data_IF_581346534960
#
_entry.id   IF_581346534960
#
_cell.length_a   1.000
_cell.length_b   1.000
_cell.length_c   1.000
_cell.angle_alpha   90.00
_cell.angle_beta   90.00
_cell.angle_gamma   90.00
#
_symmetry.space_group_name_H-M   'P 1'
#
loop_
_entity.id
_entity.type
_entity.pdbx_description
1 polymer ?
#
# COMPACT_ATOMS: atom_id res chain seq x y z
N UNK A 1 -23.84 -18.50 -25.23
CA UNK A 1 -22.38 -17.28 -25.42
C UNK A 1 -22.75 -16.20 -24.56
N UNK A 2 -22.12 -16.09 -23.12
CA UNK A 2 -21.98 -15.02 -21.98
C UNK A 2 -20.83 -14.74 -21.61
N UNK A 3 -20.74 -13.11 -22.06
CA UNK A 3 -19.26 -12.78 -21.79
C UNK A 3 -19.47 -12.36 -19.74
N UNK A 4 -19.20 -13.43 -19.06
CA UNK A 4 -18.68 -13.30 -17.78
C UNK A 4 -17.78 -12.00 -17.74
N UNK A 5 -18.52 -10.72 -17.72
CA UNK A 5 -17.05 -9.41 -17.54
C UNK A 5 -16.22 -9.85 -15.39
N UNK A 6 -15.20 -10.26 -15.15
CA UNK A 6 -14.21 -11.01 -14.73
C UNK A 6 -14.15 -9.61 -14.18
N UNK A 7 -14.46 -8.74 -13.64
CA UNK A 7 -14.07 -7.55 -13.43
C UNK A 7 -14.54 -7.45 -12.11
N UNK A 8 -13.41 -7.10 -10.96
CA UNK A 8 -11.90 -6.53 -10.86
C UNK A 8 -11.59 -7.44 -9.54
N UNK A 9 -10.06 -7.83 -9.42
CA UNK A 9 -8.94 -8.41 -8.44
C UNK A 9 -9.07 -6.84 -7.90
N UNK A 10 -9.71 -7.12 -6.37
CA UNK A 10 -9.90 -5.66 -5.70
C UNK A 10 -8.79 -4.45 -5.74
N UNK A 11 -8.40 -3.33 -6.21
CA UNK A 11 -7.52 -2.96 -5.58
C UNK A 11 -8.52 -1.69 -4.56
N UNK A 12 -7.74 -1.89 -3.12
CA UNK A 12 -7.80 -1.60 -2.00
C UNK A 12 -6.83 -0.48 -1.26
N UNK A 13 -7.14 0.51 -0.66
CA UNK A 13 -6.17 1.12 0.03
C UNK A 13 -6.76 0.91 1.63
N UNK A 14 -5.49 0.59 2.57
CA UNK A 14 -5.93 0.23 3.74
C UNK A 14 -5.11 1.26 4.97
N UNK A 15 -5.84 1.87 5.67
CA UNK A 15 -5.10 2.89 6.53
C UNK A 15 -4.44 1.86 6.98
N UNK A 16 -3.24 2.24 7.76
CA UNK A 16 -2.43 1.44 8.50
C UNK A 16 -1.71 2.34 9.74
N UNK A 17 -1.48 3.34 9.74
CA UNK A 17 -1.47 3.81 11.09
C UNK A 17 -1.44 5.56 11.34
N UNK A 18 -2.08 6.06 11.71
CA UNK A 18 -1.98 7.54 11.78
C UNK A 18 -0.77 8.30 13.23
N UNK A 19 -0.10 9.23 12.77
CA UNK A 19 0.28 9.44 13.87
C UNK A 19 -0.24 10.09 15.18
N UNK A 20 -0.20 9.51 15.93
CA UNK A 20 -0.43 9.62 17.53
C UNK A 20 -0.78 8.87 18.74
N UNK A 21 -0.88 7.55 18.48
CA UNK A 21 -1.76 6.49 18.94
C UNK A 21 -0.93 5.36 19.36
N UNK A 22 -0.14 4.91 21.00
CA UNK A 22 0.63 4.31 21.35
C UNK A 22 2.22 4.60 21.31
N UNK A 23 3.00 4.64 22.44
CA UNK A 23 4.34 4.58 22.34
C UNK A 23 5.11 3.88 21.85
N UNK A 24 5.75 3.89 20.68
CA UNK A 24 6.36 2.52 20.06
C UNK A 24 7.60 2.40 20.75
N UNK A 25 8.31 1.40 20.87
CA UNK A 25 8.81 0.91 22.33
C UNK A 25 10.52 1.39 21.72
N UNK A 26 10.43 2.62 21.18
CA UNK A 26 11.60 2.88 20.89
C UNK A 26 11.45 4.87 20.84
N UNK A 27 11.98 4.87 21.88
CA UNK A 27 11.86 7.09 21.67
C UNK A 27 12.25 7.94 20.72
N UNK A 28 13.52 7.33 20.45
CA UNK A 28 14.27 8.50 19.06
C UNK A 28 14.54 7.29 18.42
N UNK A 29 14.48 7.55 16.89
CA UNK A 29 15.26 6.46 16.16
C UNK A 29 14.23 5.98 15.00
N UNK A 30 14.20 4.82 14.07
CA UNK A 30 13.29 4.50 12.91
C UNK A 30 12.34 3.26 13.15
N UNK A 31 11.20 3.22 12.81
CA UNK A 31 10.39 2.57 12.18
C UNK A 31 10.31 1.61 11.05
N UNK A 32 10.77 0.36 10.56
CA UNK A 32 10.71 0.04 9.43
C UNK A 32 9.41 -1.02 9.24
N UNK A 33 8.86 -0.76 8.04
CA UNK A 33 7.59 -1.38 7.94
C UNK A 33 7.85 -2.30 6.72
N UNK A 34 7.29 -3.27 6.58
CA UNK A 34 7.74 -4.12 5.17
C UNK A 34 6.62 -4.84 5.33
N UNK A 35 5.93 -5.42 3.76
CA UNK A 35 5.41 -6.19 3.49
C UNK A 35 5.65 -7.15 3.10
N UNK A 36 5.72 -8.60 2.85
CA UNK A 36 6.09 -9.92 2.43
C UNK A 36 5.37 -10.29 1.91
N UNK A 37 5.07 -9.85 0.26
CA UNK A 37 3.73 -9.70 -0.55
C UNK A 37 4.36 -8.88 -1.97
N UNK A 38 3.99 -9.56 -2.91
CA UNK A 38 4.64 -8.79 -4.43
C UNK A 38 3.44 -8.33 -5.31
N UNK A 39 2.55 -8.26 -4.36
CA UNK A 39 1.07 -7.68 -4.96
C UNK A 39 0.44 -6.93 -4.37
N UNK A 40 0.87 -6.45 -2.87
CA UNK A 40 0.48 -5.29 -2.27
C UNK A 40 1.72 -4.53 -2.31
N UNK A 41 1.78 -2.93 -1.45
CA UNK A 41 2.72 -2.32 -1.31
C UNK A 41 2.71 -1.25 -0.23
N UNK A 42 3.47 -0.92 0.43
CA UNK A 42 3.25 0.19 1.31
C UNK A 42 3.32 1.80 0.52
N UNK A 43 2.84 3.32 1.10
CA UNK A 43 3.27 4.42 0.70
C UNK A 43 2.41 5.17 1.97
N UNK A 44 3.15 6.47 1.75
CA UNK A 44 2.90 7.48 2.89
C UNK A 44 1.87 8.53 1.99
N UNK A 45 0.78 9.01 2.16
CA UNK A 45 0.08 9.88 1.36
C UNK A 45 -1.05 10.54 2.32
N UNK A 46 -1.74 11.31 1.76
CA UNK A 46 -3.06 11.86 2.26
C UNK A 46 -3.43 11.54 2.67
N UNK A 47 -4.04 11.64 4.45
CA UNK A 47 -4.92 10.96 5.39
C UNK A 47 -5.89 11.52 5.56
N UNK A 48 -6.60 12.78 5.06
CA UNK A 48 -7.71 13.84 5.54
C UNK A 48 -8.58 13.53 4.28
N UNK A 49 -8.87 14.07 2.81
CA UNK A 49 -9.70 13.83 1.98
C UNK A 49 -9.61 11.99 1.31
N UNK A 50 -10.86 11.14 1.28
CA UNK A 50 -10.39 9.68 0.50
C UNK A 50 -10.78 10.28 -0.72
N UNK A 51 -11.69 11.72 -1.10
CA UNK A 51 -11.14 11.43 -3.31
C UNK A 51 -9.95 11.29 -2.78
N UNK A 52 -8.85 11.29 -2.71
CA UNK A 52 -7.28 11.45 -2.84
C UNK A 52 -7.16 10.41 -3.12
N UNK A 53 -7.76 9.38 -2.48
CA UNK A 53 -7.41 8.16 -1.96
C UNK A 53 -7.92 6.64 -3.25
N UNK A 54 -9.47 7.57 -3.59
CA UNK A 54 -10.02 6.88 -5.08
C UNK A 54 -9.36 7.30 -6.08
N UNK A 55 -9.18 8.87 -6.08
CA UNK A 55 -8.15 9.51 -7.28
C UNK A 55 -6.96 8.05 -7.71
N UNK A 56 -6.29 8.33 -6.59
CA UNK A 56 -5.06 7.14 -6.89
C UNK A 56 -5.20 6.03 -7.42
N UNK A 57 -6.32 5.45 -6.55
CA UNK A 57 -6.67 4.19 -7.15
C UNK A 57 -7.37 3.90 -8.70
N UNK A 58 -7.98 4.94 -8.99
CA UNK A 58 -8.43 5.25 -10.68
C UNK A 58 -6.98 5.68 -11.43
N UNK A 59 -5.96 6.04 -11.15
CA UNK A 59 -4.97 6.32 -11.95
C UNK A 59 -3.91 5.34 -12.39
N UNK A 60 -3.89 4.60 -10.92
CA UNK A 60 -3.27 2.93 -10.96
C UNK A 60 -3.71 2.60 -12.18
N UNK A 61 -5.11 2.32 -12.46
CA UNK A 61 -5.90 1.66 -13.24
C UNK A 61 -5.64 2.03 -14.78
N UNK A 62 -5.47 3.03 -14.93
CA UNK A 62 -5.24 4.12 -15.80
C UNK A 62 -3.58 3.79 -16.40
N UNK A 63 -2.74 3.64 -15.50
CA UNK A 63 -1.07 3.66 -15.67
C UNK A 63 -1.02 2.44 -15.59
N UNK A 64 -1.65 1.59 -15.04
CA UNK A 64 -1.47 -0.05 -15.15
C UNK A 64 -2.19 -0.39 -15.37
N UNK A 65 -3.10 -0.85 -16.24
CA UNK A 65 -4.09 -1.37 -16.79
C UNK A 65 -4.12 -3.12 -16.60
N UNK A 66 -5.35 -3.52 -16.04
CA UNK A 66 -5.45 -4.98 -15.54
C UNK A 66 -4.97 -6.13 -16.50
N UNK A 67 -5.44 -5.79 -18.17
CA UNK A 67 -5.42 -6.51 -18.89
C UNK A 67 -4.08 -5.99 -20.28
N UNK A 68 -3.15 -6.90 -20.38
CA UNK A 68 -2.45 -6.78 -21.49
C UNK A 68 -2.46 -7.57 -22.10
N UNK A 69 -2.67 -7.84 -23.44
CA UNK A 69 -2.78 -8.84 -24.36
C UNK A 69 -1.17 -10.19 -24.28
N UNK A 70 0.21 -8.58 -24.22
CA UNK A 70 1.49 -9.14 -24.44
C UNK A 70 1.90 -9.63 -22.65
N UNK A 71 1.05 -10.04 -22.09
CA UNK A 71 1.31 -10.29 -20.65
C UNK A 71 1.10 -11.57 -20.70
N UNK A 72 2.04 -12.45 -20.44
CA UNK A 72 2.95 -13.34 -20.37
C UNK A 72 2.42 -14.55 -18.91
N UNK A 73 2.22 -13.68 -18.21
CA UNK A 73 2.08 -14.82 -16.18
C UNK A 73 0.89 -15.34 -16.53
N UNK A 74 1.15 -16.34 -16.14
CA UNK A 74 -0.36 -17.13 -16.62
C UNK A 74 -1.36 -17.12 -15.20
N UNK A 75 -0.86 -16.45 -14.13
CA UNK A 75 -1.52 -15.76 -12.74
C UNK A 75 -2.76 -14.63 -13.19
N UNK A 76 -2.36 -13.89 -13.71
CA UNK A 76 -3.24 -13.12 -14.60
C UNK A 76 -3.27 -11.58 -13.85
N UNK A 77 -2.30 -11.60 -12.47
CA UNK A 77 -1.74 -9.96 -11.67
C UNK A 77 -0.65 -9.43 -12.08
N UNK A 78 -0.30 -9.49 -13.31
CA UNK A 78 1.04 -8.94 -13.36
C UNK A 78 0.78 -7.19 -13.26
N UNK A 79 -0.16 -6.94 -13.84
CA UNK A 79 -0.55 -4.98 -13.02
C UNK A 79 -0.51 -5.03 -11.29
N UNK A 80 -1.12 -6.09 -10.96
CA UNK A 80 -0.67 -5.71 -9.23
C UNK A 80 0.76 -5.74 -8.69
N UNK A 81 1.95 -6.85 -9.63
CA UNK A 81 2.77 -6.99 -9.78
C UNK A 81 3.67 -5.08 -9.75
N UNK A 82 3.15 -4.76 -10.78
CA UNK A 82 3.76 -3.64 -10.98
C UNK A 82 3.11 -2.48 -10.76
N UNK A 83 1.85 -2.35 -10.18
CA UNK A 83 1.76 -1.34 -8.94
C UNK A 83 2.26 -1.44 -7.34
N UNK A 84 2.24 -2.52 -7.24
CA UNK A 84 3.08 -3.09 -5.78
C UNK A 84 4.45 -2.42 -5.97
N UNK A 85 5.56 -2.86 -7.20
CA UNK A 85 6.74 -2.13 -7.33
C UNK A 85 6.92 -0.51 -7.50
N UNK A 86 5.39 -0.10 -8.14
CA UNK A 86 5.76 1.55 -7.98
C UNK A 86 5.49 2.57 -6.55
N UNK A 87 4.87 1.57 -5.71
CA UNK A 87 4.41 1.90 -4.21
C UNK A 87 5.94 1.44 -2.83
N UNK A 88 5.87 0.00 -3.63
CA UNK A 88 7.08 -0.36 -3.08
C UNK A 88 6.96 -1.17 -1.65
N UNK A 89 7.50 -2.24 -1.12
CA UNK A 89 7.67 -2.77 -0.18
C UNK A 89 7.42 -2.83 1.00
N UNK A 90 8.16 -1.45 1.38
CA UNK A 90 8.74 -0.80 2.53
C UNK A 90 8.56 0.35 3.00
N UNK A 91 8.51 0.50 4.36
CA UNK A 91 8.57 2.21 4.75
C UNK A 91 9.48 2.76 5.68
N UNK A 92 10.24 3.88 5.96
CA UNK A 92 11.02 3.89 7.03
C UNK A 92 10.68 5.57 7.19
N UNK A 93 10.13 5.56 8.68
CA UNK A 93 9.91 6.60 8.95
C UNK A 93 10.22 6.89 10.39
N UNK A 94 10.66 8.17 10.97
CA UNK A 94 11.73 8.86 11.41
C UNK A 94 10.39 8.10 12.98
N UNK A 95 11.41 8.37 13.78
CA UNK A 95 10.60 8.51 15.57
C UNK A 95 11.43 9.49 16.10
N UNK A 96 10.47 10.45 16.82
CA UNK A 96 11.27 11.18 17.78
C UNK A 96 9.99 11.34 19.12
N UNK A 97 10.45 11.10 20.37
CA UNK A 97 9.83 11.28 20.99
C UNK A 97 8.54 10.14 22.07
N UNK A 98 8.53 8.93 20.79
CA UNK A 98 7.85 7.84 20.94
C UNK A 98 6.82 7.97 19.74
N UNK A 99 6.71 8.92 18.52
CA UNK A 99 5.86 9.49 17.75
C UNK A 99 6.51 9.02 16.42
N UNK A 100 5.65 8.48 15.37
CA UNK A 100 6.52 8.27 14.18
C UNK A 100 6.37 9.85 13.64
N UNK A 101 7.55 10.49 13.23
CA UNK A 101 7.28 11.72 12.59
C UNK A 101 6.76 12.05 11.22
N UNK A 102 5.04 12.12 11.05
CA UNK A 102 4.37 12.53 10.06
C UNK A 102 4.14 14.10 10.19
N UNK A 103 3.97 14.15 8.64
CA UNK A 103 3.12 15.69 8.66
C UNK A 103 1.76 15.52 8.49
N UNK A 104 1.26 16.66 9.26
CA UNK A 104 -0.19 17.01 9.51
C UNK A 104 -1.42 15.89 8.46
N UNK A 105 -0.97 15.93 7.39
CA UNK A 105 -1.61 15.18 6.48
C UNK A 105 -1.15 14.17 5.85
N UNK A 106 -0.02 13.45 6.43
CA UNK A 106 0.64 12.31 6.20
C UNK A 106 -0.02 10.88 6.68
N UNK A 107 -0.54 10.39 5.94
CA UNK A 107 -0.71 9.07 6.60
C UNK A 107 -0.18 7.72 5.82
N UNK A 108 -0.26 6.45 6.76
CA UNK A 108 0.58 5.02 6.08
C UNK A 108 -0.20 4.37 5.67
N UNK A 109 -0.05 3.95 4.65
CA UNK A 109 -1.49 2.75 3.84
C UNK A 109 -0.74 2.22 3.35
N UNK A 110 -1.51 0.64 3.49
CA UNK A 110 -1.56 -0.23 2.63
C UNK A 110 -1.98 -0.37 1.34
N UNK A 111 -1.23 -0.49 0.17
CA UNK A 111 -2.07 -0.86 -1.29
C UNK A 111 -2.21 -2.07 -1.53
N UNK A 112 -3.62 -2.65 -1.57
CA UNK A 112 -4.08 -4.38 -2.16
C UNK A 112 -4.41 -3.78 -3.27
N UNK A 113 -3.50 -5.30 -4.15
CA UNK A 113 -3.71 -4.64 -5.56
C UNK A 113 -3.86 -6.11 -6.37
N UNK A 114 -4.60 -7.25 -5.38
CA UNK A 114 -4.82 -8.30 -5.87
C UNK A 114 -5.69 -9.34 -5.04
N UNK A 115 -6.37 -7.98 -4.14
CA UNK A 115 -7.67 -8.87 -3.00
C UNK A 115 -8.86 -9.39 -3.49
N UNK A 116 -9.57 -10.28 -2.80
CA UNK A 116 -9.68 -9.84 -1.52
C UNK A 116 -8.50 -10.44 -0.39
N UNK A 117 -7.47 -10.69 0.08
CA UNK A 117 -6.38 -11.44 0.67
C UNK A 117 -6.11 -11.08 2.03
N UNK A 118 -5.91 -12.00 2.85
CA UNK A 118 -5.15 -11.73 4.58
C UNK A 118 -3.56 -11.55 3.94
N UNK A 119 -3.80 -10.22 4.60
CA UNK A 119 -1.84 -9.41 4.34
C UNK A 119 -0.94 -9.44 5.29
N UNK A 120 0.63 -9.73 5.49
CA UNK A 120 1.32 -9.95 6.96
C UNK A 120 2.28 -8.65 6.33
N UNK A 121 2.85 -7.93 7.18
CA UNK A 121 3.55 -6.78 7.77
C UNK A 121 4.24 -7.01 8.65
N UNK A 122 5.83 -6.86 8.72
CA UNK A 122 6.78 -6.57 9.64
C UNK A 122 6.98 -5.59 10.09
N UNK A 123 7.03 -5.35 11.36
CA UNK A 123 7.44 -3.62 12.14
C UNK A 123 8.83 -4.35 12.88
N UNK A 124 9.81 -3.40 12.82
CA UNK A 124 10.82 -3.32 13.00
C UNK A 124 11.54 -2.15 13.97
N UNK A 125 11.98 -1.63 14.85
CA UNK A 125 12.55 -0.23 15.10
C UNK A 125 13.80 -0.67 15.35
N UNK A 126 14.70 0.64 14.97
CA UNK A 126 16.16 0.98 15.10
C UNK A 126 16.33 2.46 15.70
N UNK A 127 17.22 2.00 16.31
CA UNK A 127 17.75 3.48 17.24
C UNK A 127 18.85 4.03 16.41
#
# INVERSE_FOLDING_TARGET
>A
MGRRRRLSRTNRLRFAIHGGQRKLGVDDGVVHLFVEHTTCGLFINENADPDVVGDLLRRFEKLVPWHDPADRHAEGNTAAHLRSIMTGCSLTIPVAQGRLLLGTWQGIYLAEFDGPRTRRAVISTLK
#
